data_IF_497263599099
#
_entry.id   IF_497263599099
#
_cell.length_a   1.000
_cell.length_b   1.000
_cell.length_c   1.000
_cell.angle_alpha   90.00
_cell.angle_beta   90.00
_cell.angle_gamma   90.00
#
_symmetry.space_group_name_H-M   'P 1'
#
loop_
_entity.id
_entity.type
_entity.pdbx_description
1 polymer ?
#
# COMPACT_ATOMS: atom_id res chain seq x y z
N UNK A 1 9.09 -15.64 -9.97
CA UNK A 1 8.04 -15.60 -8.82
C UNK A 1 9.16 -15.54 -7.34
N UNK A 2 9.23 -14.71 -6.19
CA UNK A 2 9.96 -14.54 -5.14
C UNK A 2 10.12 -15.95 -4.40
N UNK A 3 10.48 -16.95 -4.49
CA UNK A 3 10.57 -18.30 -4.03
C UNK A 3 9.99 -18.55 -2.54
N UNK A 4 8.90 -17.75 -2.00
CA UNK A 4 8.05 -18.13 -0.56
C UNK A 4 7.30 -19.12 -0.18
N UNK A 5 7.08 -19.88 0.78
CA UNK A 5 6.66 -21.21 0.82
C UNK A 5 5.46 -20.69 1.65
N UNK A 6 3.97 -21.37 1.34
CA UNK A 6 3.02 -22.10 2.43
C UNK A 6 2.68 -20.08 2.68
N UNK A 7 2.31 -19.46 1.82
CA UNK A 7 1.71 -18.26 1.26
C UNK A 7 0.01 -17.94 1.90
N UNK A 8 -0.47 -17.30 2.72
CA UNK A 8 -1.70 -17.85 3.32
C UNK A 8 -1.81 -15.60 3.58
N UNK A 9 -3.58 -15.70 3.07
CA UNK A 9 -4.00 -14.42 2.44
C UNK A 9 -5.06 -14.24 3.82
N UNK A 10 -5.41 -13.00 4.07
CA UNK A 10 -6.86 -12.63 4.44
C UNK A 10 -6.92 -11.20 3.75
N UNK A 11 -8.36 -10.97 4.37
CA UNK A 11 -8.55 -10.02 3.71
C UNK A 11 -9.51 -9.01 4.37
N UNK A 12 -9.61 -8.01 4.85
CA UNK A 12 -10.90 -7.04 5.49
C UNK A 12 -11.00 -5.60 5.06
N UNK A 13 -12.50 -5.60 5.07
CA UNK A 13 -13.19 -4.58 4.44
C UNK A 13 -13.50 -3.14 5.76
N UNK A 14 -12.17 -1.93 5.79
CA UNK A 14 -12.49 -0.93 6.85
C UNK A 14 -13.20 -0.09 5.85
N UNK A 15 -14.34 0.58 6.94
CA UNK A 15 -14.59 2.28 6.35
C UNK A 15 -14.13 3.56 7.30
N UNK A 16 -13.39 4.07 7.16
CA UNK A 16 -12.97 5.30 7.90
C UNK A 16 -14.21 6.52 7.00
N UNK A 17 -13.88 7.28 8.32
CA UNK A 17 -14.62 8.18 8.33
C UNK A 17 -13.70 9.33 8.36
N UNK A 18 -14.26 10.52 7.57
CA UNK A 18 -13.69 11.98 7.71
C UNK A 18 -14.19 13.19 7.83
N UNK A 19 -13.93 13.94 8.60
CA UNK A 19 -14.62 15.25 8.67
C UNK A 19 -14.90 16.31 7.15
N UNK A 20 -14.01 15.90 6.66
CA UNK A 20 -13.15 16.71 5.70
C UNK A 20 -12.73 15.47 4.27
N UNK A 21 -12.92 16.33 2.94
CA UNK A 21 -12.35 15.69 1.99
C UNK A 21 -10.85 15.59 2.20
N UNK A 22 -10.17 16.54 2.22
CA UNK A 22 -8.87 16.98 2.43
C UNK A 22 -8.31 16.39 3.22
N UNK A 23 -8.73 15.45 4.40
CA UNK A 23 -8.73 14.33 5.34
C UNK A 23 -8.21 12.86 4.17
N UNK A 24 -9.23 12.96 3.68
CA UNK A 24 -9.25 11.89 2.94
C UNK A 24 -8.21 11.44 1.68
N UNK A 25 -8.01 12.59 1.24
CA UNK A 25 -6.48 13.28 0.57
C UNK A 25 -5.21 13.01 0.58
N UNK A 26 -5.36 13.39 2.26
CA UNK A 26 -3.90 13.34 3.02
C UNK A 26 -3.68 11.83 3.28
N UNK A 27 -4.50 10.72 3.37
CA UNK A 27 -4.32 9.55 3.51
C UNK A 27 -3.79 8.71 2.85
N UNK A 28 -4.76 8.75 1.44
CA UNK A 28 -4.68 8.19 -0.04
C UNK A 28 -3.00 9.29 -0.48
N UNK A 29 -2.49 10.61 -0.07
CA UNK A 29 -1.18 10.15 -0.81
C UNK A 29 0.04 9.87 0.16
N UNK A 30 -0.61 9.25 1.76
CA UNK A 30 0.50 9.07 2.26
C UNK A 30 0.59 7.63 2.48
N UNK A 31 -0.03 6.91 2.12
CA UNK A 31 -0.06 5.70 1.45
C UNK A 31 0.46 5.28 0.01
N UNK A 32 1.19 6.27 -1.09
CA UNK A 32 1.53 6.27 -2.06
C UNK A 32 -0.09 6.17 -3.16
N UNK A 33 -0.57 6.15 -2.92
CA UNK A 33 -2.16 6.43 -3.80
C UNK A 33 -2.43 7.39 -4.98
N UNK A 34 -1.95 6.56 -6.24
CA UNK A 34 -2.03 8.00 -6.93
C UNK A 34 -2.32 7.61 -8.24
N UNK A 35 -2.63 8.83 -8.68
CA UNK A 35 -3.99 8.60 -9.85
C UNK A 35 -3.21 8.04 -11.24
N UNK A 36 -2.96 6.76 -11.36
CA UNK A 36 -3.16 6.15 -12.11
C UNK A 36 -3.96 5.75 -13.69
N UNK A 37 -4.96 6.77 -13.79
CA UNK A 37 -6.23 6.74 -14.76
C UNK A 37 -5.63 6.73 -16.44
N UNK A 38 -5.29 6.29 -17.20
CA UNK A 38 -5.84 6.77 -18.37
C UNK A 38 -6.14 7.57 -19.04
N UNK A 39 -5.38 8.46 -19.32
CA UNK A 39 -6.12 9.48 -19.82
C UNK A 39 -5.97 10.86 -18.78
N UNK A 40 -5.44 11.11 -17.22
CA UNK A 40 -5.17 11.64 -16.72
C UNK A 40 -4.75 13.19 -17.09
N UNK A 41 -5.67 14.51 -16.30
CA UNK A 41 -4.86 15.37 -16.94
C UNK A 41 -3.21 15.44 -16.35
N UNK A 42 -2.54 16.14 -17.26
CA UNK A 42 -0.73 15.75 -17.06
C UNK A 42 -0.43 17.38 -16.26
N UNK A 43 -1.22 18.52 -16.51
CA UNK A 43 -1.16 19.74 -16.04
C UNK A 43 -1.23 19.77 -14.16
N UNK A 44 -1.11 20.76 -13.90
CA UNK A 44 -1.59 21.43 -12.94
C UNK A 44 -3.13 21.32 -12.45
N UNK A 45 -3.42 21.10 -11.61
CA UNK A 45 -4.88 21.10 -11.15
C UNK A 45 -5.50 22.42 -10.77
N UNK A 46 -5.91 23.54 -11.64
CA UNK A 46 -6.54 24.75 -10.92
C UNK A 46 -7.67 24.66 -10.23
N UNK A 47 -7.94 25.63 -8.79
CA UNK A 47 -8.53 25.66 -8.13
C UNK A 47 -9.62 25.34 -8.30
N UNK A 48 -10.46 25.61 -9.17
CA UNK A 48 -11.61 25.97 -9.08
C UNK A 48 -12.03 24.31 -9.39
N UNK A 49 -11.21 23.85 -10.24
CA UNK A 49 -11.60 21.93 -10.67
C UNK A 49 -11.64 21.21 -8.85
N UNK A 50 -10.10 21.56 -8.54
CA UNK A 50 -10.18 21.39 -6.96
C UNK A 50 -11.50 21.53 -5.65
N UNK A 51 -12.32 22.92 -6.23
CA UNK A 51 -13.29 23.43 -5.58
C UNK A 51 -14.76 22.58 -5.67
N UNK A 52 -14.73 21.85 -7.11
CA UNK A 52 -15.46 21.23 -7.35
C UNK A 52 -15.74 19.61 -7.22
N UNK A 53 -14.37 19.48 -7.40
CA UNK A 53 -14.22 18.04 -6.89
C UNK A 53 -15.09 17.91 -5.44
N UNK A 54 -14.52 18.91 -4.22
CA UNK A 54 -14.86 18.87 -3.29
C UNK A 54 -15.87 18.38 -2.69
N UNK A 55 -17.04 19.45 -3.64
CA UNK A 55 -18.04 19.50 -3.63
C UNK A 55 -19.07 18.87 -4.28
N UNK A 56 -18.21 17.95 -5.03
CA UNK A 56 -18.93 16.55 -5.97
C UNK A 56 -18.83 15.80 -4.69
N UNK A 57 -17.67 15.72 -3.47
CA UNK A 57 -17.65 15.04 -3.23
C UNK A 57 -18.45 14.65 -1.69
N UNK A 58 -19.29 15.80 -1.49
CA UNK A 58 -20.44 16.13 -0.40
C UNK A 58 -21.77 15.37 -0.59
N UNK A 59 -21.70 14.81 -1.78
CA UNK A 59 -23.41 13.75 -1.82
C UNK A 59 -22.93 12.54 -1.06
N UNK A 60 -21.73 12.49 -0.41
CA UNK A 60 -21.36 11.09 0.10
C UNK A 60 -21.68 11.34 1.76
N UNK A 61 -22.00 12.46 2.19
CA UNK A 61 -21.66 12.70 3.66
C UNK A 61 -22.72 11.84 4.33
N UNK A 62 -22.47 11.16 5.35
CA UNK A 62 -23.42 10.37 5.99
C UNK A 62 -24.50 11.40 7.14
N UNK A 63 -25.16 10.98 7.55
CA UNK A 63 -26.32 11.65 8.26
C UNK A 63 -25.43 12.16 9.91
N UNK A 64 -23.94 11.32 10.07
CA UNK A 64 -23.22 12.12 11.18
C UNK A 64 -22.59 13.58 10.90
N UNK A 65 -22.74 13.80 9.58
CA UNK A 65 -21.98 14.95 8.92
C UNK A 65 -20.51 14.48 8.34
N UNK A 66 -20.42 13.02 8.72
CA UNK A 66 -18.69 12.83 8.32
C UNK A 66 -18.71 11.87 6.68
N UNK A 67 -17.31 12.00 5.92
CA UNK A 67 -17.19 11.51 4.86
C UNK A 67 -17.02 9.94 4.56
N UNK A 68 -17.39 9.15 4.47
CA UNK A 68 -16.93 7.47 4.26
C UNK A 68 -15.95 7.14 3.44
N UNK A 69 -15.04 6.59 3.40
CA UNK A 69 -14.41 5.54 2.53
C UNK A 69 -13.91 4.60 2.44
N UNK A 70 -14.09 3.59 2.27
CA UNK A 70 -14.14 2.25 2.69
C UNK A 70 -12.79 1.56 1.52
N UNK A 71 -11.76 1.20 2.51
CA UNK A 71 -10.69 0.00 2.01
C UNK A 71 -10.73 -1.30 1.91
N UNK A 72 -10.19 -2.46 1.04
CA UNK A 72 -9.61 -3.46 0.77
C UNK A 72 -8.61 -3.23 1.43
N UNK A 73 -8.22 -4.28 2.54
CA UNK A 73 -6.69 -4.85 2.96
C UNK A 73 -6.54 -5.75 2.43
N UNK A 74 -6.06 -6.15 1.64
CA UNK A 74 -4.94 -7.54 2.15
C UNK A 74 -4.28 -8.16 2.77
N UNK A 75 -4.32 -8.55 3.32
CA UNK A 75 -2.96 -8.97 3.92
C UNK A 75 -2.18 -9.97 3.57
N UNK A 76 -0.98 -10.52 3.16
CA UNK A 76 -0.25 -11.60 2.30
C UNK A 76 0.83 -12.34 3.75
N UNK A 77 1.24 -13.38 4.34
CA UNK A 77 2.22 -14.28 5.21
C UNK A 77 2.51 -14.76 4.57
N UNK A 78 4.07 -14.95 4.13
CA UNK A 78 4.90 -15.78 3.81
C UNK A 78 5.84 -16.81 4.38
N UNK A 79 6.74 -17.52 4.12
CA UNK A 79 7.89 -18.09 4.62
C UNK A 79 8.86 -17.98 3.49
N UNK A 80 9.95 -17.31 3.89
CA UNK A 80 11.19 -17.22 2.87
C UNK A 80 11.44 -18.87 3.07
N UNK A 81 12.04 -19.28 2.31
CA UNK A 81 13.32 -20.37 2.21
C UNK A 81 14.35 -20.36 2.73
N UNK A 82 14.48 -21.91 3.20
CA UNK A 82 15.34 -22.15 3.86
C UNK A 82 17.01 -21.77 3.15
N UNK A 83 17.86 -20.63 3.43
CA UNK A 83 18.72 -20.72 2.56
C UNK A 83 19.86 -22.19 3.25
N UNK A 84 19.96 -22.65 2.18
CA UNK A 84 20.76 -23.86 2.66
C UNK A 84 21.87 -23.66 2.77
N UNK A 85 22.65 -24.00 3.84
CA UNK A 85 24.00 -23.38 3.68
C UNK A 85 25.02 -23.80 2.87
N UNK A 86 25.93 -23.10 2.16
CA UNK A 86 26.40 -22.76 0.91
C UNK A 86 27.68 -24.43 0.88
N UNK A 87 27.33 -25.48 -0.01
CA UNK A 87 27.82 -26.58 -0.03
C UNK A 87 29.42 -26.11 -0.38
N UNK A 88 30.16 -24.99 0.36
CA UNK A 88 31.83 -25.05 0.16
C UNK A 88 31.84 -26.06 1.04
N UNK A 89 32.93 -26.94 0.41
CA UNK A 89 33.75 -28.03 0.88
C UNK A 89 34.46 -27.53 1.67
N UNK A 90 35.17 -28.37 3.41
CA UNK A 90 35.68 -27.88 4.06
C UNK A 90 37.20 -27.22 4.02
N UNK A 91 37.27 -26.44 4.14
CA UNK A 91 38.81 -25.81 3.66
C UNK A 91 39.51 -25.96 4.39
N UNK A 92 39.83 -27.60 4.65
CA UNK A 92 41.89 -27.95 5.48
C UNK A 92 42.49 -26.72 4.50
N UNK A 93 43.04 -25.73 5.96
CA UNK A 93 44.37 -25.18 5.35
C UNK A 93 45.13 -25.72 6.53
N UNK A 94 46.57 -26.56 6.05
CA UNK A 94 47.47 -27.69 7.04
C UNK A 94 48.73 -26.08 7.03
N UNK A 95 48.44 -26.50 8.46
CA UNK A 95 49.29 -25.63 9.46
C UNK A 95 50.49 -26.45 9.57
N UNK A 96 51.84 -25.54 8.66
CA UNK A 96 53.14 -26.33 8.39
C UNK A 96 53.51 -25.79 10.06
N UNK A 97 53.79 -27.04 11.02
CA UNK A 97 54.37 -25.82 12.27
C UNK A 97 56.14 -25.43 12.06
N UNK A 98 56.48 -24.95 12.23
CA UNK A 98 57.79 -24.01 12.22
C UNK A 98 59.05 -25.02 12.55
#
# INVERSE_FOLDING_TARGET
QAGFRDPVVDMEMITLTYDEVRGLLHDLKSIGANNATAGRNRGLTGKQRMQSFYQAYEQFRLEDGKLPATYEVIYGHAWAPEIAPSGAPERHIPIRPV
#
